data_IF_523275129698
#
_entry.id   IF_523275129698
#
_cell.length_a   1.000
_cell.length_b   1.000
_cell.length_c   1.000
_cell.angle_alpha   90.00
_cell.angle_beta   90.00
_cell.angle_gamma   90.00
#
_symmetry.space_group_name_H-M   'P 1'
#
loop_
_entity.id
_entity.type
_entity.pdbx_description
1 polymer ?
#
# COMPACT_ATOMS: atom_id res chain seq x y z
N UNK A 1 -5.20 -5.79 32.44
CA UNK A 1 -4.94 -4.95 31.29
C UNK A 1 -5.16 -5.20 29.90
N UNK A 2 -6.16 -4.60 29.08
CA UNK A 2 -5.57 -4.71 27.44
C UNK A 2 -4.47 -4.23 26.61
N UNK A 3 -3.93 -5.16 26.17
CA UNK A 3 -2.41 -4.57 25.70
C UNK A 3 -3.50 -3.77 23.97
N UNK A 4 -2.93 -2.98 24.01
CA UNK A 4 -3.45 -1.64 22.93
C UNK A 4 -3.15 -2.57 21.54
N UNK A 5 -4.30 -2.90 20.72
CA UNK A 5 -4.22 -3.99 19.85
C UNK A 5 -3.34 -2.96 18.61
N UNK A 6 -2.13 -3.15 18.26
CA UNK A 6 -1.57 -1.84 17.11
C UNK A 6 -2.02 -2.50 16.31
N UNK A 7 -3.10 -1.74 15.64
CA UNK A 7 -3.73 -1.73 14.11
C UNK A 7 -2.93 -2.26 13.14
N UNK A 8 -3.32 -3.58 12.71
CA UNK A 8 -2.45 -4.55 11.79
C UNK A 8 -2.67 -3.47 10.68
N UNK A 9 -1.54 -3.16 10.45
CA UNK A 9 -0.91 -2.26 9.03
C UNK A 9 -1.59 -3.13 7.80
N UNK A 10 -2.39 -2.64 7.03
CA UNK A 10 -2.88 -3.08 5.76
C UNK A 10 -1.89 -3.91 4.79
N UNK A 11 -0.69 -3.31 4.95
CA UNK A 11 0.24 -4.12 4.25
C UNK A 11 1.56 -5.09 4.99
N UNK A 12 0.84 -5.17 6.05
CA UNK A 12 1.62 -6.59 7.05
C UNK A 12 1.72 -7.92 6.35
N UNK A 13 1.37 -7.69 5.46
CA UNK A 13 2.08 -9.12 5.03
C UNK A 13 2.56 -9.28 3.66
N UNK A 14 2.70 -8.28 3.42
CA UNK A 14 3.68 -7.62 2.15
C UNK A 14 5.01 -7.55 2.75
N UNK A 15 5.92 -8.22 1.63
CA UNK A 15 7.16 -8.51 2.34
C UNK A 15 7.87 -7.16 1.38
N UNK A 16 7.09 -6.20 0.72
CA UNK A 16 7.58 -4.93 0.00
C UNK A 16 7.23 -3.49 1.11
N UNK A 17 8.37 -3.05 1.08
CA UNK A 17 8.03 -1.95 2.43
C UNK A 17 6.68 -0.94 2.19
N UNK A 18 5.83 -0.88 3.29
CA UNK A 18 4.66 -0.17 2.49
C UNK A 18 4.77 0.87 1.99
N UNK A 19 5.89 1.89 2.12
CA UNK A 19 6.37 3.10 1.17
C UNK A 19 6.16 2.43 -0.42
N UNK A 20 7.13 1.47 -0.86
CA UNK A 20 6.78 1.39 -2.34
C UNK A 20 5.55 1.04 -2.45
N UNK A 21 4.57 0.34 -2.00
CA UNK A 21 3.16 0.47 -1.79
C UNK A 21 2.50 1.43 -2.26
N UNK A 22 2.90 2.44 -1.09
CA UNK A 22 2.24 3.56 -1.15
C UNK A 22 2.57 4.54 -2.33
N UNK A 23 4.26 4.44 -2.91
CA UNK A 23 4.48 5.43 -4.56
C UNK A 23 3.69 4.39 -5.29
N UNK A 24 3.70 3.18 -5.18
CA UNK A 24 2.80 2.53 -6.45
C UNK A 24 1.50 2.81 -6.64
N UNK A 25 0.70 2.86 -5.03
CA UNK A 25 -0.71 3.56 -5.25
C UNK A 25 -0.73 5.14 -5.39
N UNK A 26 -0.07 5.72 -4.98
CA UNK A 26 0.18 7.33 -5.86
C UNK A 26 0.29 7.09 -7.14
N UNK A 27 1.32 6.51 -7.56
CA UNK A 27 1.02 6.18 -9.63
C UNK A 27 -0.37 5.85 -9.85
N UNK A 28 -0.48 4.69 -9.62
CA UNK A 28 -1.76 4.30 -10.22
C UNK A 28 -2.76 5.22 -10.03
N UNK A 29 -2.89 5.90 -9.06
CA UNK A 29 -4.14 7.19 -8.72
C UNK A 29 -3.84 7.84 -9.82
N UNK A 30 -2.79 8.47 -9.84
CA UNK A 30 -2.27 9.84 -11.00
C UNK A 30 -2.41 9.45 -12.26
N UNK A 31 -1.88 8.00 -12.53
CA UNK A 31 -1.60 7.83 -13.77
C UNK A 31 -2.61 6.84 -14.80
N UNK A 32 -3.94 6.21 -14.13
CA UNK A 32 -4.27 4.83 -14.19
C UNK A 32 -4.64 4.28 -15.71
N UNK A 33 -4.64 5.49 -16.65
CA UNK A 33 -4.77 4.88 -17.80
C UNK A 33 -3.49 4.82 -18.47
N UNK A 34 -2.04 5.65 -18.11
CA UNK A 34 -1.25 4.91 -19.10
C UNK A 34 -0.49 3.92 -18.43
N UNK A 35 -0.94 3.03 -17.66
CA UNK A 35 -1.10 1.85 -16.98
C UNK A 35 -1.53 0.87 -17.43
N UNK A 36 -2.69 1.30 -18.31
CA UNK A 36 -3.82 0.33 -18.63
C UNK A 36 -3.54 -0.26 -20.02
N UNK A 37 -2.76 0.59 -20.73
CA UNK A 37 -2.51 0.72 -22.24
C UNK A 37 -1.43 -0.74 -22.83
N UNK A 38 -1.99 -1.91 -22.63
CA UNK A 38 -1.19 -3.44 -22.95
C UNK A 38 -2.18 -3.53 -24.41
#
# INVERSE_FOLDING_TARGET
>A
MPRPRKPASPFRYFNSSPEVILLAVLIYVRFPLSLRNV
#
